data_IF_559467421339
#
_entry.id   IF_559467421339
#
_cell.length_a   1.000
_cell.length_b   1.000
_cell.length_c   1.000
_cell.angle_alpha   90.00
_cell.angle_beta   90.00
_cell.angle_gamma   90.00
#
_symmetry.space_group_name_H-M   'P 1'
#
loop_
_entity.id
_entity.type
_entity.pdbx_description
1 polymer ?
#
# COMPACT_ATOMS: atom_id res chain seq x y z
N UNK A 1 5.96 -85.53 -23.51
CA UNK A 1 6.26 -84.93 -22.51
C UNK A 1 7.08 -83.92 -23.32
N UNK A 2 6.48 -82.78 -23.10
CA UNK A 2 6.90 -81.31 -23.73
C UNK A 2 5.88 -80.64 -24.21
N UNK A 3 5.66 -79.84 -23.26
CA UNK A 3 4.65 -78.34 -23.97
C UNK A 3 3.88 -77.84 -22.51
N UNK A 4 4.78 -77.21 -21.42
CA UNK A 4 4.63 -76.53 -20.83
C UNK A 4 5.98 -75.04 -20.19
N UNK A 5 6.40 -74.44 -21.47
CA UNK A 5 7.60 -73.33 -21.40
C UNK A 5 6.94 -72.27 -22.55
N UNK A 6 5.46 -71.71 -22.35
CA UNK A 6 5.51 -70.31 -23.30
C UNK A 6 4.48 -69.46 -22.83
N UNK A 7 4.22 -69.71 -21.85
CA UNK A 7 3.27 -68.83 -20.87
C UNK A 7 3.52 -67.43 -19.93
N UNK A 8 4.98 -67.13 -19.87
CA UNK A 8 5.99 -66.34 -19.16
C UNK A 8 6.51 -65.09 -19.79
N UNK A 9 5.99 -64.63 -21.34
CA UNK A 9 6.56 -63.31 -21.63
C UNK A 9 5.95 -62.42 -22.43
N UNK A 10 4.34 -62.24 -22.05
CA UNK A 10 3.19 -61.54 -22.48
C UNK A 10 3.00 -60.34 -21.44
N UNK A 11 3.44 -60.34 -20.34
CA UNK A 11 2.66 -59.37 -19.75
C UNK A 11 3.60 -58.13 -18.93
N UNK A 12 4.73 -57.90 -19.39
CA UNK A 12 5.45 -57.05 -18.81
C UNK A 12 5.66 -55.42 -19.59
N UNK A 13 5.18 -54.94 -20.55
CA UNK A 13 5.51 -54.23 -21.37
C UNK A 13 4.26 -53.05 -21.31
N UNK A 14 3.05 -53.11 -20.81
CA UNK A 14 1.79 -52.18 -20.72
C UNK A 14 2.09 -51.29 -19.48
N UNK A 15 3.06 -51.38 -18.43
CA UNK A 15 2.63 -50.67 -17.10
C UNK A 15 3.50 -49.66 -16.97
N UNK A 16 4.44 -49.67 -17.69
CA UNK A 16 5.33 -47.96 -17.54
C UNK A 16 4.79 -46.83 -18.24
N UNK A 17 4.18 -47.06 -19.40
CA UNK A 17 3.64 -45.91 -20.42
C UNK A 17 2.70 -45.00 -20.29
N UNK A 18 1.84 -45.76 -18.89
CA UNK A 18 0.59 -44.58 -18.41
C UNK A 18 1.18 -43.75 -17.18
N UNK A 19 1.88 -44.49 -16.71
CA UNK A 19 2.61 -43.27 -15.40
C UNK A 19 3.44 -42.38 -15.91
N UNK A 20 4.46 -42.92 -17.03
CA UNK A 20 5.47 -41.61 -17.56
C UNK A 20 4.70 -40.73 -18.02
N UNK A 21 3.46 -40.60 -18.73
CA UNK A 21 3.07 -39.54 -19.58
C UNK A 21 1.91 -38.87 -18.58
N UNK A 22 1.66 -39.37 -17.61
CA UNK A 22 0.95 -38.62 -16.22
C UNK A 22 1.72 -37.78 -15.52
N UNK A 23 3.40 -38.42 -15.51
CA UNK A 23 4.22 -37.35 -14.77
C UNK A 23 4.84 -36.30 -15.56
N UNK A 24 5.05 -36.68 -17.27
CA UNK A 24 5.16 -35.51 -18.27
C UNK A 24 4.34 -34.51 -17.76
N UNK A 25 2.43 -34.86 -18.15
CA UNK A 25 1.77 -33.79 -18.18
C UNK A 25 1.59 -32.85 -16.95
N UNK A 26 1.90 -33.11 -15.55
CA UNK A 26 2.19 -32.92 -14.55
C UNK A 26 3.13 -31.58 -14.27
N UNK A 27 4.43 -31.77 -14.89
CA UNK A 27 5.49 -31.04 -15.27
C UNK A 27 4.99 -30.07 -15.94
N UNK A 28 4.38 -30.16 -17.43
CA UNK A 28 3.69 -28.87 -18.24
C UNK A 28 2.52 -28.03 -17.88
N UNK A 29 2.48 -28.02 -16.55
CA UNK A 29 1.16 -27.41 -15.97
C UNK A 29 1.99 -26.64 -14.92
N UNK A 30 3.22 -26.93 -14.32
CA UNK A 30 4.00 -26.13 -13.62
C UNK A 30 4.17 -24.97 -13.83
N UNK A 31 4.65 -24.76 -15.32
CA UNK A 31 5.65 -23.63 -16.43
C UNK A 31 4.67 -22.50 -16.36
N UNK A 32 3.68 -22.15 -16.19
CA UNK A 32 2.91 -21.09 -16.71
C UNK A 32 2.58 -20.30 -15.91
N UNK A 33 3.15 -20.35 -14.48
CA UNK A 33 2.81 -18.99 -13.58
C UNK A 33 4.26 -18.78 -13.42
N UNK A 34 4.67 -17.19 -13.75
CA UNK A 34 5.45 -16.13 -13.06
C UNK A 34 6.12 -15.35 -14.60
N UNK A 35 5.53 -14.86 -15.25
CA UNK A 35 5.95 -14.20 -16.33
C UNK A 35 4.69 -12.36 -16.06
N UNK A 36 4.89 -12.22 -14.58
CA UNK A 36 4.53 -10.88 -14.42
C UNK A 36 6.05 -10.00 -14.97
N UNK A 37 6.02 -9.52 -16.31
CA UNK A 37 6.46 -8.38 -16.29
C UNK A 37 6.54 -7.19 -15.27
N UNK A 38 7.80 -6.98 -14.75
CA UNK A 38 8.20 -6.06 -13.63
C UNK A 38 7.94 -4.63 -14.37
N UNK A 39 7.29 -4.25 -13.96
CA UNK A 39 6.70 -2.66 -14.72
C UNK A 39 7.83 -1.51 -14.73
N UNK A 40 7.60 -0.95 -15.91
CA UNK A 40 9.24 -0.55 -16.26
C UNK A 40 8.99 0.82 -14.86
N UNK A 41 10.08 1.19 -15.12
CA UNK A 41 11.05 2.37 -14.11
C UNK A 41 9.80 3.22 -14.27
N UNK A 42 9.66 3.90 -15.49
CA UNK A 42 8.73 5.24 -16.18
C UNK A 42 7.56 4.95 -15.43
N UNK A 43 6.55 4.13 -15.12
CA UNK A 43 5.34 3.89 -14.82
C UNK A 43 5.43 3.86 -13.18
N UNK A 44 5.96 3.44 -12.71
CA UNK A 44 6.66 3.19 -11.57
C UNK A 44 6.78 5.47 -10.73
N UNK A 45 7.56 5.54 -11.64
CA UNK A 45 7.82 6.97 -11.57
C UNK A 45 6.52 7.88 -11.33
N UNK A 46 5.73 7.64 -12.52
CA UNK A 46 4.67 8.22 -13.07
C UNK A 46 3.57 7.85 -12.05
N UNK A 47 2.90 6.86 -11.30
CA UNK A 47 2.44 6.12 -10.35
C UNK A 47 2.67 6.70 -9.02
N UNK A 48 3.85 6.83 -8.92
CA UNK A 48 4.68 7.68 -7.43
C UNK A 48 4.43 8.76 -6.96
N UNK A 49 4.50 9.49 -8.44
CA UNK A 49 4.35 11.09 -8.16
C UNK A 49 3.21 11.44 -8.47
N UNK A 50 1.85 10.67 -9.24
CA UNK A 50 0.89 10.81 -8.80
C UNK A 50 0.08 10.81 -7.94
N UNK A 51 0.63 9.60 -7.02
CA UNK A 51 -0.10 9.71 -5.52
C UNK A 51 0.21 10.98 -4.58
N UNK A 52 1.93 10.98 -4.70
CA UNK A 52 2.08 11.87 -4.01
C UNK A 52 2.04 13.20 -4.23
N UNK A 53 1.94 13.65 -5.89
CA UNK A 53 1.03 15.24 -5.96
C UNK A 53 -0.28 15.28 -4.78
N UNK A 54 -1.00 14.18 -5.63
CA UNK A 54 -2.39 14.38 -4.72
C UNK A 54 -2.13 14.61 -3.28
N UNK A 55 -1.10 13.53 -2.13
CA UNK A 55 -1.33 13.48 -1.04
C UNK A 55 -0.97 15.06 -0.98
N UNK A 56 0.14 15.94 -1.31
CA UNK A 56 0.56 17.64 -1.09
C UNK A 56 -0.47 18.22 -1.32
N UNK A 57 -1.22 18.26 -2.26
CA UNK A 57 -2.77 18.92 -2.66
C UNK A 57 -3.39 18.97 -1.35
N UNK A 58 -3.54 17.47 -1.35
CA UNK A 58 -4.96 17.69 -0.31
C UNK A 58 -4.80 17.35 0.92
N UNK A 59 -3.69 17.54 1.58
CA UNK A 59 -3.10 18.05 3.26
C UNK A 59 -2.79 19.16 2.85
N UNK A 60 -2.16 19.55 1.89
CA UNK A 60 -1.90 21.10 1.62
C UNK A 60 -3.42 22.36 1.74
N UNK A 61 -4.27 21.52 1.41
CA UNK A 61 -5.49 22.54 1.42
C UNK A 61 -6.33 21.62 3.18
N UNK A 62 -6.27 20.83 3.79
CA UNK A 62 -6.85 20.60 4.85
C UNK A 62 -5.89 21.53 5.97
N UNK A 63 -4.67 21.52 5.70
CA UNK A 63 -3.60 22.32 6.64
C UNK A 63 -2.77 23.22 5.99
N UNK A 64 -4.01 24.73 6.20
CA UNK A 64 -3.10 25.82 5.55
C UNK A 64 -2.21 26.04 6.53
N UNK A 65 -0.82 26.99 5.76
CA UNK A 65 0.10 27.78 6.08
C UNK A 65 1.39 26.90 6.31
N UNK A 66 2.54 27.26 7.83
CA UNK A 66 2.99 26.27 8.42
C UNK A 66 2.77 24.72 9.02
N UNK A 67 1.48 24.62 8.14
CA UNK A 67 1.43 22.96 9.28
C UNK A 67 1.77 21.46 8.13
N UNK A 68 2.35 22.04 6.95
CA UNK A 68 2.99 21.04 6.28
C UNK A 68 4.33 21.28 6.38
N UNK A 69 4.84 20.65 7.23
CA UNK A 69 6.67 20.39 7.86
C UNK A 69 7.61 20.03 6.52
N UNK A 70 7.13 18.65 5.79
CA UNK A 70 7.72 18.14 4.97
C UNK A 70 7.10 17.51 3.83
N UNK A 71 7.00 18.07 2.92
CA UNK A 71 6.11 17.58 1.55
C UNK A 71 5.98 16.18 1.39
N UNK A 72 5.40 15.83 0.87
CA UNK A 72 4.98 14.28 0.66
C UNK A 72 6.31 14.01 -0.17
N UNK A 73 6.77 12.35 -0.04
CA UNK A 73 8.08 11.48 -0.44
C UNK A 73 7.45 10.19 -0.71
N UNK A 74 7.25 9.82 -2.05
CA UNK A 74 6.66 8.78 -2.29
C UNK A 74 7.90 7.92 -2.84
N UNK A 75 7.83 6.20 -2.49
CA UNK A 75 8.55 5.45 -2.77
C UNK A 75 7.45 3.93 -3.11
N UNK A 76 7.82 3.16 -4.67
CA UNK A 76 8.25 1.92 -4.78
C UNK A 76 9.04 0.87 -3.84
N UNK A 77 8.28 -0.31 -3.42
CA UNK A 77 8.70 -1.37 -2.43
C UNK A 77 8.40 -2.68 -2.97
N UNK A 78 9.01 -3.17 -3.85
CA UNK A 78 9.00 -4.37 -4.24
C UNK A 78 8.09 -5.63 -3.76
N UNK A 79 7.06 -5.97 -3.73
CA UNK A 79 6.24 -6.96 -3.21
C UNK A 79 5.12 -6.23 -2.38
N UNK A 80 5.53 -4.88 -1.74
CA UNK A 80 4.68 -3.92 -1.49
C UNK A 80 3.54 -2.98 -2.02
N UNK A 81 4.29 -2.77 -2.88
CA UNK A 81 3.39 -1.45 -3.64
C UNK A 81 4.13 0.34 -3.25
N UNK A 82 3.52 1.00 -3.64
CA UNK A 82 3.77 2.51 -3.32
C UNK A 82 3.47 2.54 -1.86
N UNK A 83 4.42 3.45 -1.45
CA UNK A 83 4.93 4.26 -0.07
C UNK A 83 4.81 5.63 -0.15
N UNK A 84 3.77 6.58 0.36
CA UNK A 84 4.11 7.80 0.66
C UNK A 84 4.60 8.20 1.93
N UNK A 85 5.44 8.83 2.23
CA UNK A 85 5.37 9.66 3.95
C UNK A 85 5.88 11.22 3.45
N UNK A 86 4.87 11.73 4.76
CA UNK A 86 4.53 13.05 4.90
C UNK A 86 5.00 13.76 6.63
N UNK A 87 5.55 15.05 6.49
CA UNK A 87 5.84 15.31 7.92
C UNK A 87 4.70 16.49 8.54
N UNK A 88 3.49 16.56 9.18
CA UNK A 88 2.76 17.48 9.61
C UNK A 88 2.36 17.99 10.89
N UNK A 89 1.68 19.30 11.16
CA UNK A 89 1.17 19.67 12.22
C UNK A 89 0.41 20.18 12.27
N UNK A 90 0.00 19.42 13.17
CA UNK A 90 -2.09 19.61 13.01
C UNK A 90 -2.71 20.76 13.98
N UNK A 91 -1.65 20.96 15.16
CA UNK A 91 -2.15 22.18 15.64
C UNK A 91 -0.84 23.36 15.12
N UNK A 92 -1.30 24.84 15.21
CA UNK A 92 -0.24 25.89 14.95
C UNK A 92 0.57 26.03 15.91
N UNK A 93 1.61 26.30 15.35
CA UNK A 93 2.69 26.57 16.01
C UNK A 93 2.26 28.36 16.94
N UNK A 94 2.83 28.16 18.24
CA UNK A 94 2.02 29.68 19.27
C UNK A 94 3.25 30.83 18.97
N UNK A 95 3.23 31.63 18.18
CA UNK A 95 4.40 32.29 17.67
C UNK A 95 3.57 33.66 18.40
N UNK A 96 4.51 34.48 19.16
CA UNK A 96 4.04 35.92 19.67
C UNK A 96 3.09 36.80 18.44
N UNK A 97 2.53 36.39 17.03
CA UNK A 97 1.99 37.19 16.28
C UNK A 97 0.86 35.94 16.27
N UNK A 98 0.68 35.07 16.63
CA UNK A 98 -0.63 34.05 16.49
C UNK A 98 -2.06 34.66 17.26
N UNK A 99 -1.75 35.33 18.19
CA UNK A 99 -2.68 35.52 19.29
C UNK A 99 -2.73 34.23 20.25
N UNK A 100 -3.20 34.97 21.47
CA UNK A 100 -3.23 33.76 22.56
C UNK A 100 -4.70 32.78 22.46
N UNK A 101 -4.22 31.91 21.91
CA UNK A 101 -4.85 30.71 21.61
C UNK A 101 -5.03 29.93 22.86
N UNK A 102 -6.62 29.41 23.18
CA UNK A 102 -6.28 28.39 24.61
C UNK A 102 -6.28 27.62 24.32
N UNK A 103 -6.13 26.09 25.51
CA UNK A 103 -5.62 25.22 25.48
C UNK A 103 -6.89 24.76 24.73
N UNK A 104 -8.35 24.60 24.90
CA UNK A 104 -9.22 24.32 24.24
C UNK A 104 -9.53 24.46 22.43
N UNK A 105 -8.82 25.87 21.90
CA UNK A 105 -9.13 26.09 20.94
C UNK A 105 -7.84 25.67 19.78
N UNK A 106 -6.98 25.14 20.69
CA UNK A 106 -5.67 24.16 20.08
C UNK A 106 -6.05 22.87 19.83
N UNK A 107 -6.66 22.02 21.01
CA UNK A 107 -6.81 20.73 20.73
C UNK A 107 -8.42 20.36 19.75
N UNK A 108 -9.46 21.43 19.84
CA UNK A 108 -10.53 21.40 18.81
C UNK A 108 -10.11 22.04 17.51
N UNK A 109 -9.01 22.41 17.35
CA UNK A 109 -7.85 22.40 15.82
C UNK A 109 -7.21 21.60 15.27
N UNK A 110 -6.41 20.78 16.30
CA UNK A 110 -5.85 19.21 15.67
C UNK A 110 -6.84 18.50 15.75
N UNK A 111 -7.81 18.44 16.67
CA UNK A 111 -8.89 17.60 16.35
C UNK A 111 -9.56 17.20 15.10
N UNK A 112 -9.86 18.71 14.29
CA UNK A 112 -10.58 18.84 13.05
C UNK A 112 -9.47 18.58 12.12
N UNK A 113 -8.70 19.30 12.33
CA UNK A 113 -7.51 18.83 10.87
C UNK A 113 -7.61 17.50 10.73
N UNK A 114 -6.95 16.55 11.93
CA UNK A 114 -6.72 14.94 11.68
C UNK A 114 -8.11 14.39 11.20
N UNK A 115 -9.12 14.79 11.40
CA UNK A 115 -10.75 14.41 10.98
C UNK A 115 -10.52 14.73 9.11
N UNK A 116 -10.35 15.57 9.15
CA UNK A 116 -10.05 16.35 7.55
C UNK A 116 -8.83 15.65 6.93
N UNK A 117 -7.79 15.46 7.39
CA UNK A 117 -6.85 15.38 6.75
C UNK A 117 -6.79 13.32 6.57
N UNK A 118 -7.63 13.08 7.36
CA UNK A 118 -7.96 11.43 7.36
C UNK A 118 -8.87 11.38 6.09
N UNK A 119 -9.87 11.85 6.00
CA UNK A 119 -10.80 11.87 4.92
C UNK A 119 -10.20 12.21 3.66
N UNK A 120 -9.48 13.42 3.57
CA UNK A 120 -9.61 13.51 1.99
C UNK A 120 -8.24 12.46 1.69
N UNK A 121 -7.46 12.32 2.68
CA UNK A 121 -6.15 11.15 2.15
C UNK A 121 -6.93 9.50 1.98
N UNK A 122 -8.21 9.40 2.95
CA UNK A 122 -9.31 7.95 2.54
C UNK A 122 -9.70 8.51 0.90
N UNK A 123 -9.96 9.26 0.53
CA UNK A 123 -10.95 9.73 -0.61
C UNK A 123 -9.66 9.80 -1.79
N UNK A 124 -8.12 10.02 -1.77
CA UNK A 124 -7.35 9.95 -2.30
C UNK A 124 -7.28 8.31 -2.62
N UNK A 125 -6.82 8.10 -1.35
CA UNK A 125 -6.18 6.34 -1.84
C UNK A 125 -7.56 5.27 -2.71
N UNK A 126 -9.10 5.81 -2.29
CA UNK A 126 -10.04 5.68 -3.23
C UNK A 126 -10.21 5.58 -4.47
N UNK A 127 -9.27 6.98 -4.76
CA UNK A 127 -9.74 7.25 -6.17
C UNK A 127 -8.14 6.74 -7.49
N UNK A 128 -7.42 6.50 -6.19
CA UNK A 128 -5.80 6.74 -6.97
C UNK A 128 -5.07 4.97 -7.22
N UNK A 129 -5.28 4.64 -5.92
CA UNK A 129 -4.54 2.87 -6.24
C UNK A 129 -5.92 2.09 -7.16
N UNK A 130 -6.96 2.24 -7.81
CA UNK A 130 -7.22 1.45 -8.82
C UNK A 130 -6.92 2.24 -10.28
N UNK A 131 -6.47 3.05 -10.00
CA UNK A 131 -5.71 3.77 -11.72
C UNK A 131 -4.25 3.50 -11.76
N UNK A 132 -3.65 2.99 -10.53
CA UNK A 132 -1.99 2.82 -10.66
C UNK A 132 -1.73 1.71 -12.02
N UNK A 133 -0.85 2.23 -12.39
CA UNK A 133 -0.10 0.95 -13.94
C UNK A 133 0.68 0.21 -13.24
N UNK A 134 1.62 0.87 -12.74
CA UNK A 134 3.00 0.11 -11.60
C UNK A 134 2.44 -1.31 -10.59
N UNK A 135 1.61 -1.06 -10.29
CA UNK A 135 1.25 -2.12 -8.64
C UNK A 135 0.19 -3.24 -9.16
N UNK A 136 1.04 -4.29 -8.76
CA UNK A 136 -0.02 -5.74 -8.84
C UNK A 136 -1.30 -4.98 -7.86
N UNK A 137 -2.58 -5.93 -8.66
CA UNK A 137 -3.98 -6.03 -7.59
C UNK A 137 -3.70 -6.54 -6.22
N UNK A 138 -2.66 -7.45 -5.60
CA UNK A 138 -2.52 -7.78 -4.28
C UNK A 138 -1.18 -6.51 -3.69
N UNK A 139 -0.93 -5.75 -4.46
CA UNK A 139 -0.08 -4.51 -3.67
C UNK A 139 -1.22 -3.76 -3.29
N UNK A 140 -0.51 -3.04 -2.44
CA UNK A 140 -0.68 -2.11 -2.04
C UNK A 140 -0.42 -0.72 -1.91
N UNK A 141 -0.93 0.73 -1.77
CA UNK A 141 -0.67 1.54 -1.47
C UNK A 141 -1.27 2.27 -0.17
N UNK A 142 0.17 3.06 0.73
CA UNK A 142 0.30 3.38 1.98
C UNK A 142 0.66 5.13 2.03
N UNK A 143 -0.05 5.82 2.91
CA UNK A 143 0.16 7.28 3.28
C UNK A 143 0.62 7.27 4.63
N UNK A 144 1.88 7.75 5.01
CA UNK A 144 2.37 7.41 6.75
C UNK A 144 2.44 9.24 6.23
N UNK A 145 1.75 9.40 7.94
CA UNK A 145 1.50 10.96 8.45
C UNK A 145 2.20 11.40 9.43
N UNK A 146 3.07 11.03 9.82
CA UNK A 146 4.28 11.51 10.85
C UNK A 146 3.87 13.02 11.48
N UNK A 147 3.24 12.89 12.51
CA UNK A 147 2.59 14.14 13.28
C UNK A 147 4.05 14.88 14.11
N UNK A 148 3.70 16.21 13.96
CA UNK A 148 5.02 16.83 14.87
C UNK A 148 3.63 17.30 15.56
N UNK A 149 4.07 17.46 17.09
CA UNK A 149 3.01 17.76 18.49
C UNK A 149 3.62 19.08 18.63
N UNK A 150 3.00 20.20 18.25
CA UNK A 150 3.91 21.90 18.76
C UNK A 150 3.75 22.32 19.95
N UNK A 151 2.50 21.89 20.74
CA UNK A 151 2.27 22.10 21.66
C UNK A 151 1.85 20.73 22.53
N UNK A 152 2.57 20.07 23.41
CA UNK A 152 2.36 18.56 23.92
C UNK A 152 1.59 19.02 24.93
N UNK A 153 1.47 20.46 25.98
CA UNK A 153 0.62 20.43 26.98
C UNK A 153 -0.40 20.79 26.80
N UNK A 154 -0.80 21.25 25.41
CA UNK A 154 -2.01 21.60 25.29
C UNK A 154 -3.20 20.37 24.93
N UNK A 155 -2.10 19.39 23.84
CA UNK A 155 -2.56 18.10 23.27
C UNK A 155 -1.54 17.01 23.42
N UNK A 156 -1.77 16.74 24.70
CA UNK A 156 -1.04 15.56 25.01
C UNK A 156 -1.38 14.04 24.18
N UNK A 157 -2.72 14.07 23.88
CA UNK A 157 -2.87 12.98 23.32
C UNK A 157 -2.61 12.85 21.63
N UNK A 158 -2.50 13.47 21.09
CA UNK A 158 -1.74 14.13 19.96
C UNK A 158 -0.91 12.50 19.32
N UNK A 159 -1.71 12.46 18.24
CA UNK A 159 -0.98 11.01 17.89
C UNK A 159 0.09 11.26 17.16
N UNK A 160 1.55 10.20 17.48
CA UNK A 160 2.87 10.80 16.79
C UNK A 160 2.75 10.67 15.71
N UNK A 161 1.65 9.47 14.72
CA UNK A 161 1.66 8.84 13.45
C UNK A 161 0.32 8.44 12.92
N UNK A 162 0.09 8.67 11.46
CA UNK A 162 -1.52 7.83 10.95
C UNK A 162 -0.89 7.34 10.11
N UNK A 163 -1.30 5.95 9.72
CA UNK A 163 -1.04 4.89 8.25
C UNK A 163 -2.45 4.75 7.80
N UNK A 164 -2.82 5.56 6.96
CA UNK A 164 -3.64 4.79 5.71
C UNK A 164 -3.33 4.34 4.75
N UNK A 165 -3.76 2.78 4.53
CA UNK A 165 -3.34 1.66 3.11
C UNK A 165 -4.81 0.92 3.10
N UNK A 166 -4.46 1.06 1.95
CA UNK A 166 -5.77 -0.18 0.87
C UNK A 166 -4.36 -1.11 0.33
N UNK A 167 -5.73 -2.19 -0.60
CA UNK A 167 -4.71 -2.90 -1.55
C UNK A 167 -5.69 -2.19 -2.94
N UNK A 168 -4.66 -2.15 -3.84
CA UNK A 168 -5.33 -1.80 -5.16
C UNK A 168 -6.95 -2.49 -5.46
N UNK A 169 -6.68 -4.20 -5.36
CA UNK A 169 -7.71 -5.23 -5.72
C UNK A 169 -8.92 -4.83 -4.97
N UNK A 170 -8.72 -4.19 -3.74
CA UNK A 170 -9.61 -3.76 -2.78
C UNK A 170 -9.91 -2.07 -2.10
N UNK A 171 -9.72 -1.09 -3.14
CA UNK A 171 -9.51 0.37 -3.32
C UNK A 171 -10.77 0.57 -2.29
N UNK A 172 -11.40 -0.13 -1.94
CA UNK A 172 -13.21 0.77 -1.08
C UNK A 172 -12.92 0.76 0.33
N UNK A 173 -11.86 -0.42 0.66
CA UNK A 173 -11.81 -0.57 2.30
C UNK A 173 -10.44 -0.26 2.44
N UNK A 174 -9.95 1.57 2.69
CA UNK A 174 -9.01 1.71 3.65
C UNK A 174 -9.34 1.61 5.28
N UNK A 175 -7.52 1.05 5.54
CA UNK A 175 -7.09 0.77 6.37
C UNK A 175 -6.63 1.88 7.29
N UNK A 176 -7.37 2.19 8.48
CA UNK A 176 -6.50 3.49 9.27
C UNK A 176 -5.82 2.78 10.77
N UNK A 177 -4.72 3.52 11.22
CA UNK A 177 -4.14 2.91 11.87
C UNK A 177 -3.13 4.30 12.91
N UNK A 178 -3.52 4.37 14.04
CA UNK A 178 -2.95 5.62 14.86
C UNK A 178 -2.29 4.83 15.67
N UNK A 179 -1.05 6.02 15.86
CA UNK A 179 -0.09 5.46 16.64
C UNK A 179 0.36 7.13 17.92
#
# INVERSE_FOLDING_TARGET
MGQLFNYWHSARHHGIDAMGRILLLAFLVSGIVYGQSQPSSEKIKKDVYSVQSAVDDAVGAAIPGWGVLQKARGAYLEGYGIVVTMEVALDSPLTPFSGQKTPEEVRVTATQRRKEVEEKVTNILKQKAPALESIAPAESVAIILNILNTNPAYVPDLPSQIILSVKKQDAAHVTVRVY
#
